data_IF_752655501250
#
_entry.id   IF_752655501250
#
_cell.length_a   1.000
_cell.length_b   1.000
_cell.length_c   1.000
_cell.angle_alpha   90.00
_cell.angle_beta   90.00
_cell.angle_gamma   90.00
#
_symmetry.space_group_name_H-M   'P 1'
#
loop_
_entity.id
_entity.type
_entity.pdbx_description
1 polymer ?
#
# COMPACT_ATOMS: atom_id res chain seq x y z
N UNK A 1 -23.35 18.46 -55.61
CA UNK A 1 -24.16 19.62 -54.55
C UNK A 1 -24.58 18.54 -53.74
N UNK A 2 -24.12 17.59 -52.83
CA UNK A 2 -24.17 18.16 -51.53
C UNK A 2 -25.31 17.72 -50.67
N UNK A 3 -25.18 16.74 -50.01
CA UNK A 3 -25.64 16.30 -48.82
C UNK A 3 -25.54 17.36 -47.60
N UNK A 4 -27.20 17.60 -47.29
CA UNK A 4 -27.47 17.95 -45.97
C UNK A 4 -28.23 17.19 -44.82
N UNK A 5 -28.07 16.43 -43.68
CA UNK A 5 -28.63 15.79 -42.60
C UNK A 5 -28.01 15.80 -41.08
N UNK A 6 -28.74 16.74 -40.18
CA UNK A 6 -27.84 17.48 -39.39
C UNK A 6 -27.40 16.35 -38.29
N UNK A 7 -26.22 16.25 -37.73
CA UNK A 7 -25.76 16.00 -36.84
C UNK A 7 -26.11 16.06 -35.95
N UNK A 8 -27.08 15.51 -34.67
CA UNK A 8 -26.89 16.11 -33.52
C UNK A 8 -25.71 15.84 -32.47
N UNK A 9 -25.41 16.86 -32.23
CA UNK A 9 -24.17 16.78 -30.99
C UNK A 9 -25.04 16.36 -29.71
N UNK A 10 -24.43 15.21 -29.41
CA UNK A 10 -24.89 14.28 -27.82
C UNK A 10 -23.39 14.59 -27.60
N UNK A 11 -22.79 15.41 -26.54
CA UNK A 11 -21.63 15.04 -25.49
C UNK A 11 -21.65 14.12 -25.16
N UNK A 12 -21.08 12.66 -25.16
CA UNK A 12 -20.29 11.86 -24.76
C UNK A 12 -19.61 12.01 -23.74
N UNK A 13 -20.21 11.90 -22.04
CA UNK A 13 -19.27 11.84 -20.99
C UNK A 13 -18.19 11.31 -21.37
N UNK A 14 -16.38 11.51 -21.29
CA UNK A 14 -15.83 10.71 -21.20
C UNK A 14 -15.90 9.08 -20.75
N UNK A 15 -15.27 8.05 -21.23
CA UNK A 15 -15.13 6.77 -20.56
C UNK A 15 -14.67 6.48 -19.16
N UNK A 16 -15.02 6.22 -18.19
CA UNK A 16 -14.21 5.70 -16.53
C UNK A 16 -13.25 4.65 -17.10
N UNK A 17 -12.17 5.05 -16.75
CA UNK A 17 -10.95 4.54 -16.98
C UNK A 17 -10.23 4.36 -17.59
N UNK A 18 -9.66 5.06 -18.83
CA UNK A 18 -8.81 5.87 -19.42
C UNK A 18 -7.38 6.37 -18.79
N UNK A 19 -6.77 5.24 -18.17
CA UNK A 19 -5.27 4.97 -18.01
C UNK A 19 -4.77 6.58 -16.93
N UNK A 20 -5.22 6.25 -15.64
CA UNK A 20 -4.33 7.28 -14.75
C UNK A 20 -2.80 6.69 -14.58
N UNK A 21 -2.06 7.71 -14.54
CA UNK A 21 -0.47 6.87 -14.29
C UNK A 21 -0.49 6.96 -13.07
N UNK A 22 -0.11 5.59 -13.05
CA UNK A 22 0.18 4.77 -11.91
C UNK A 22 1.80 5.44 -11.92
N UNK A 23 1.69 6.22 -10.80
CA UNK A 23 3.20 6.16 -10.57
C UNK A 23 3.91 5.16 -9.64
N UNK A 24 5.06 5.46 -8.88
CA UNK A 24 5.66 4.46 -8.55
C UNK A 24 4.89 3.48 -7.50
N UNK A 25 5.44 2.28 -7.31
CA UNK A 25 4.27 1.57 -6.16
C UNK A 25 5.31 0.48 -5.56
N UNK A 26 5.05 -0.16 -4.38
CA UNK A 26 5.60 -1.28 -3.81
C UNK A 26 4.36 -2.58 -3.11
N UNK A 27 3.78 -3.28 -4.25
CA UNK A 27 2.39 -4.00 -4.05
C UNK A 27 1.62 -3.60 -3.66
N UNK A 28 1.37 -3.45 -2.83
CA UNK A 28 -0.60 -2.84 -2.44
C UNK A 28 -0.23 -1.37 -1.88
N UNK A 29 1.15 -0.82 -1.82
CA UNK A 29 1.44 0.80 -1.72
C UNK A 29 1.45 0.87 -3.25
N UNK A 30 0.30 2.45 -3.74
CA UNK A 30 0.97 2.69 -4.98
C UNK A 30 0.18 4.16 -5.03
N UNK A 31 0.89 5.17 -5.80
CA UNK A 31 0.57 6.43 -5.97
C UNK A 31 -0.40 6.71 -7.44
N UNK A 32 -1.37 7.34 -6.70
CA UNK A 32 -2.09 7.39 -7.61
C UNK A 32 -2.71 9.04 -7.48
N UNK A 33 -2.88 9.81 -8.76
CA UNK A 33 -2.79 11.41 -8.59
C UNK A 33 -2.34 12.18 -7.74
N UNK A 34 -0.97 12.03 -7.30
CA UNK A 34 -0.40 12.73 -6.40
C UNK A 34 -0.31 11.96 -4.69
N UNK A 35 -1.32 11.28 -4.58
CA UNK A 35 -1.34 10.48 -3.18
C UNK A 35 -0.91 9.29 -3.49
N UNK A 36 -0.90 8.72 -1.88
CA UNK A 36 -0.16 7.51 -1.71
C UNK A 36 -1.46 7.00 -1.04
N UNK A 37 -1.39 5.54 -1.15
CA UNK A 37 -2.46 4.48 -1.06
C UNK A 37 -2.19 3.33 -0.37
N UNK A 38 -2.35 2.84 0.38
CA UNK A 38 -2.75 0.98 0.46
C UNK A 38 -3.95 -0.05 0.58
N UNK A 39 -3.51 -0.97 -0.32
CA UNK A 39 -4.77 -1.21 -1.37
C UNK A 39 -5.81 -0.12 -2.42
N UNK A 40 -6.67 -1.35 -2.74
CA UNK A 40 -7.32 -0.54 -3.89
C UNK A 40 -8.35 0.28 -3.69
N UNK A 41 -7.56 1.73 -4.01
CA UNK A 41 -8.67 3.09 -3.79
C UNK A 41 -9.92 3.20 -4.21
N UNK A 42 -10.03 2.42 -5.50
CA UNK A 42 -11.28 2.52 -6.02
C UNK A 42 -12.26 1.57 -5.62
N UNK A 43 -11.81 0.78 -4.89
CA UNK A 43 -12.91 -0.61 -3.49
C UNK A 43 -13.49 0.31 -2.62
N UNK A 44 -14.11 -1.11 -1.85
CA UNK A 44 -14.32 -0.50 -0.71
C UNK A 44 -14.02 0.14 0.46
N UNK A 45 -12.63 -0.29 0.29
CA UNK A 45 -11.81 0.31 1.48
C UNK A 45 -10.48 -0.05 1.73
N UNK A 46 -10.02 1.09 2.41
CA UNK A 46 -8.48 1.45 2.10
C UNK A 46 -8.08 2.34 2.59
N UNK A 47 -6.29 2.17 2.61
CA UNK A 47 -6.08 3.17 3.52
C UNK A 47 -5.16 4.70 2.74
N UNK A 48 -5.48 5.47 3.27
CA UNK A 48 -4.92 6.89 2.52
C UNK A 48 -3.80 7.19 3.22
N UNK A 49 -2.52 7.45 2.92
CA UNK A 49 -1.31 7.85 3.40
C UNK A 49 -1.25 9.10 3.75
N UNK A 50 -1.50 10.38 4.76
CA UNK A 50 -1.49 11.64 4.54
C UNK A 50 -0.35 12.14 5.43
N UNK A 51 -0.19 13.60 5.33
CA UNK A 51 0.63 14.45 6.35
C UNK A 51 0.80 13.98 7.66
N UNK A 52 -0.48 13.67 7.85
CA UNK A 52 -0.71 13.22 9.62
C UNK A 52 -0.80 12.62 10.11
N UNK A 53 -1.34 11.73 8.96
CA UNK A 53 -1.31 9.98 9.67
C UNK A 53 -1.43 9.09 8.87
N UNK A 54 -2.27 7.79 8.83
CA UNK A 54 -2.73 6.80 8.10
C UNK A 54 -4.74 7.32 8.00
N UNK A 55 -5.36 7.24 6.79
CA UNK A 55 -7.03 7.63 7.24
C UNK A 55 -7.35 6.07 6.76
N UNK A 56 -8.02 5.71 7.82
CA UNK A 56 -8.78 4.74 6.52
C UNK A 56 -10.01 4.69 6.10
N UNK A 57 -10.45 4.51 5.08
CA UNK A 57 -11.59 5.04 4.11
C UNK A 57 -12.63 3.98 4.19
N UNK A 58 -14.06 3.33 4.41
CA UNK A 58 -14.79 2.67 3.92
C UNK A 58 -15.83 3.20 3.41
N UNK A 59 -16.24 2.83 2.17
CA UNK A 59 -17.75 3.12 1.51
C UNK A 59 -18.94 3.14 2.95
N UNK A 60 -19.59 3.74 3.06
CA UNK A 60 -20.61 4.42 3.68
C UNK A 60 -20.05 4.41 5.48
N UNK A 61 -18.87 4.87 5.83
CA UNK A 61 -18.13 4.92 6.81
C UNK A 61 -17.53 6.36 7.08
N UNK A 62 -17.90 7.23 8.27
CA UNK A 62 -16.71 8.23 7.95
C UNK A 62 -15.53 7.97 8.05
N UNK A 63 -14.30 8.48 7.65
CA UNK A 63 -13.00 8.54 7.69
C UNK A 63 -12.45 8.21 8.94
N UNK A 64 -11.42 7.32 9.29
CA UNK A 64 -10.62 7.36 10.26
C UNK A 64 -9.31 7.75 10.14
N UNK A 65 -8.91 8.61 11.02
CA UNK A 65 -7.44 9.10 11.25
C UNK A 65 -6.62 8.09 12.39
N UNK A 66 -5.54 7.52 12.16
CA UNK A 66 -4.64 7.08 13.14
C UNK A 66 -3.00 8.57 12.43
N UNK A 67 -2.98 9.23 13.61
CA UNK A 67 -1.98 10.10 13.31
C UNK A 67 -0.63 9.07 13.84
N UNK A 68 0.45 9.46 12.93
CA UNK A 68 1.48 9.20 12.84
C UNK A 68 2.32 9.25 14.23
N UNK A 69 2.19 9.79 15.66
CA UNK A 69 2.53 9.87 16.50
C UNK A 69 1.82 8.86 17.58
N UNK A 70 1.09 8.03 17.08
CA UNK A 70 0.35 7.29 17.84
C UNK A 70 0.59 6.18 17.58
N UNK A 71 1.64 5.88 16.58
CA UNK A 71 1.49 4.52 16.07
C UNK A 71 3.42 3.89 16.52
N UNK A 72 3.05 2.74 17.01
CA UNK A 72 4.05 2.35 17.74
C UNK A 72 4.62 0.65 17.12
N UNK A 73 4.13 0.24 16.13
CA UNK A 73 4.70 -0.79 14.95
C UNK A 73 3.80 -0.53 14.11
N UNK A 74 4.10 -1.32 12.81
CA UNK A 74 3.09 -1.45 11.56
C UNK A 74 3.84 -2.67 11.14
N UNK A 75 2.82 -3.72 11.16
CA UNK A 75 2.70 -5.06 10.45
C UNK A 75 1.79 -5.09 8.91
N UNK A 76 2.64 -5.54 8.08
CA UNK A 76 1.84 -5.60 6.81
C UNK A 76 1.31 -7.33 6.41
N UNK A 77 -0.08 -7.69 6.83
CA UNK A 77 -0.78 -8.75 6.25
C UNK A 77 -1.54 -8.88 5.11
N UNK A 78 -0.77 -9.13 4.27
CA UNK A 78 -1.27 -9.56 2.74
C UNK A 78 -0.29 -10.65 1.93
N UNK A 79 -0.76 -11.11 1.19
CA UNK A 79 -0.92 -12.35 0.46
C UNK A 79 0.10 -11.70 -1.20
N UNK A 80 0.63 -12.30 -2.09
CA UNK A 80 0.38 -12.17 -3.53
C UNK A 80 -0.54 -12.08 -4.49
N UNK A 81 -1.37 -12.40 -4.05
CA UNK A 81 -2.60 -12.50 -4.68
C UNK A 81 -3.98 -11.99 -4.24
N UNK A 82 -4.84 -11.84 -4.48
CA UNK A 82 -6.05 -11.79 -4.19
C UNK A 82 -6.71 -13.13 -4.17
N UNK A 83 -6.92 -14.00 -4.45
CA UNK A 83 -7.48 -15.58 -3.93
C UNK A 83 -6.84 -15.95 -2.56
N UNK A 84 -5.42 -15.82 -2.28
CA UNK A 84 -4.79 -15.94 -1.47
C UNK A 84 -5.03 -15.45 -0.44
N UNK A 85 -5.63 -14.70 -0.56
CA UNK A 85 -6.45 -13.37 0.56
C UNK A 85 -7.64 -13.30 1.59
N UNK A 86 -8.31 -14.80 0.63
CA UNK A 86 -9.84 -15.44 1.31
C UNK A 86 -9.22 -16.63 2.30
N UNK A 87 -10.59 -17.20 3.03
CA UNK A 87 -10.58 -17.52 3.86
C UNK A 87 -10.09 -19.17 3.33
N UNK A 88 -10.43 -19.54 2.01
CA UNK A 88 -10.02 -20.72 1.52
C UNK A 88 -8.86 -20.72 0.76
N UNK A 89 -8.27 -19.46 0.83
CA UNK A 89 -7.02 -19.08 -0.07
C UNK A 89 -5.77 -19.52 1.22
N UNK A 90 -6.10 -18.34 2.34
CA UNK A 90 -5.20 -18.72 3.52
C UNK A 90 -5.13 -20.05 4.02
N UNK A 91 -6.11 -21.22 4.03
CA UNK A 91 -5.97 -22.65 4.33
C UNK A 91 -4.87 -22.95 3.32
N UNK A 92 -4.38 -22.86 1.80
CA UNK A 92 -3.57 -23.54 1.01
C UNK A 92 -2.37 -23.43 1.50
N UNK A 93 -2.13 -21.76 2.23
CA UNK A 93 -0.73 -21.02 2.90
C UNK A 93 -0.40 -21.40 3.62
N UNK A 94 -1.61 -22.47 4.53
CA UNK A 94 -0.54 -22.95 5.55
C UNK A 94 0.08 -23.80 6.25
N UNK A 95 1.18 -22.65 6.97
CA UNK A 95 2.49 -22.97 7.62
C UNK A 95 3.57 -22.32 7.01
N UNK A 96 2.90 -21.83 5.76
CA UNK A 96 4.92 -21.25 4.60
C UNK A 96 4.86 -19.92 4.65
N UNK A 97 3.70 -18.88 4.93
CA UNK A 97 3.76 -17.81 4.99
C UNK A 97 4.30 -17.05 6.15
N UNK A 98 5.39 -16.45 6.59
CA UNK A 98 5.97 -15.68 7.45
C UNK A 98 5.14 -14.71 7.64
N UNK A 99 3.85 -14.17 7.65
CA UNK A 99 2.84 -13.58 7.86
C UNK A 99 2.01 -14.14 8.76
N UNK A 100 2.26 -14.29 10.23
CA UNK A 100 1.00 -14.29 10.63
C UNK A 100 -0.26 -13.85 10.85
N UNK A 101 -0.62 -12.47 10.15
CA UNK A 101 -1.94 -11.86 9.87
C UNK A 101 -2.58 -11.96 8.85
N UNK A 102 -2.12 -13.28 7.96
CA UNK A 102 -3.33 -13.28 6.00
C UNK A 102 -4.35 -14.44 7.66
N UNK A 103 -4.90 -14.20 7.96
CA UNK A 103 -6.65 -14.54 8.95
C UNK A 103 -7.06 -14.86 8.32
N UNK A 104 -8.47 -15.44 8.26
CA UNK A 104 -9.55 -15.74 7.55
C UNK A 104 -10.31 -14.63 6.89
N UNK A 105 -9.52 -13.43 6.47
CA UNK A 105 -10.30 -12.06 6.87
C UNK A 105 -9.63 -11.09 5.76
N UNK A 106 -8.76 -11.49 5.13
CA UNK A 106 -7.92 -10.98 4.38
C UNK A 106 -7.47 -9.99 4.71
N UNK A 107 -6.92 -8.86 3.57
CA UNK A 107 -5.39 -8.07 3.76
C UNK A 107 -5.70 -6.98 4.52
N UNK A 108 -4.96 -6.75 5.46
CA UNK A 108 -4.43 -5.74 6.42
C UNK A 108 -3.34 -4.95 6.84
N UNK A 109 -3.65 -3.63 7.75
CA UNK A 109 -2.17 -3.62 8.51
C UNK A 109 -2.97 -2.97 9.74
N UNK A 110 -1.74 -3.59 10.56
CA UNK A 110 -1.90 -3.56 11.97
C UNK A 110 -0.68 -2.76 12.44
N UNK A 111 -1.44 -1.86 13.39
CA UNK A 111 -0.42 -1.83 14.92
C UNK A 111 -1.04 -1.60 15.79
N UNK A 112 0.14 -0.92 16.74
CA UNK A 112 -0.22 -0.87 18.14
C UNK A 112 0.03 0.61 18.08
N UNK A 113 -1.05 1.01 18.42
CA UNK A 113 -1.44 2.71 18.68
C UNK A 113 -1.63 3.00 20.27
N UNK A 114 -0.89 4.21 20.44
CA UNK A 114 -1.08 4.94 22.16
C UNK A 114 -2.09 5.39 21.83
N UNK A 115 -2.39 5.70 23.43
CA UNK A 115 -3.50 6.38 24.01
C UNK A 115 -5.21 6.69 23.39
N UNK A 116 -5.64 5.70 23.43
CA UNK A 116 -5.58 4.53 24.33
C UNK A 116 -4.82 3.66 23.77
N UNK A 117 -3.74 2.33 24.04
CA UNK A 117 -2.93 1.39 23.50
C UNK A 117 -4.42 0.34 23.50
N UNK A 118 -4.23 0.44 21.60
CA UNK A 118 -4.76 -0.27 21.22
C UNK A 118 -4.65 -1.01 19.95
N UNK A 119 -4.88 -2.24 19.99
CA UNK A 119 -4.51 -2.77 18.63
C UNK A 119 -5.25 -2.24 17.53
N UNK A 120 -4.78 -1.51 16.62
CA UNK A 120 -5.27 -0.83 15.11
C UNK A 120 -5.18 -1.98 14.10
N UNK A 121 -6.02 -2.54 13.24
CA UNK A 121 -5.69 -3.31 12.27
C UNK A 121 -6.95 -3.19 10.86
N UNK A 122 -6.89 -1.93 10.86
CA UNK A 122 -7.89 -1.90 9.35
C UNK A 122 -7.72 -2.72 8.25
N UNK A 123 -8.44 -3.34 7.43
CA UNK A 123 -8.97 -3.91 6.47
C UNK A 123 -8.63 -2.80 5.15
N UNK A 124 -7.84 -4.01 4.42
CA UNK A 124 -8.01 -3.44 3.02
C UNK A 124 -8.33 -4.01 1.91
N UNK A 125 -9.40 -3.77 1.03
CA UNK A 125 -9.46 -4.51 -0.41
C UNK A 125 -7.97 -4.62 -0.82
N UNK A 126 -8.04 -6.00 -1.70
CA UNK A 126 -6.21 -6.03 -2.36
C UNK A 126 -6.87 -5.55 -4.00
N UNK A 127 -5.51 -4.93 -4.52
CA UNK A 127 -5.83 -4.44 -6.16
C UNK A 127 -5.96 -6.21 -6.99
N UNK A 128 -6.75 -5.66 -8.25
CA UNK A 128 -6.51 -6.93 -9.08
C UNK A 128 -5.40 -7.47 -9.55
N UNK A 129 -4.60 -7.02 -9.63
CA UNK A 129 -3.10 -7.14 -10.26
C UNK A 129 -2.18 -7.90 -9.02
N UNK A 130 -1.53 -8.78 -9.29
CA UNK A 130 -0.62 -9.95 -8.11
C UNK A 130 0.35 -8.53 -7.62
N UNK A 131 0.45 -8.80 -6.63
CA UNK A 131 1.37 -8.49 -5.99
C UNK A 131 2.77 -9.02 -5.82
N UNK A 132 4.21 -8.81 -6.51
CA UNK A 132 5.39 -9.82 -6.34
C UNK A 132 5.71 -10.19 -5.45
N UNK A 133 6.44 -10.98 -4.62
CA UNK A 133 6.70 -11.58 -3.22
C UNK A 133 7.58 -9.96 -2.98
N UNK A 134 8.77 -10.05 -3.31
CA UNK A 134 9.77 -9.37 -3.44
C UNK A 134 9.36 -7.98 -2.77
N UNK A 135 8.11 -7.60 -3.57
CA UNK A 135 7.51 -6.16 -3.27
C UNK A 135 6.80 -5.86 -1.88
N UNK A 136 6.83 -6.78 -1.53
CA UNK A 136 5.67 -7.44 -0.56
C UNK A 136 6.90 -7.35 0.63
N UNK A 137 8.21 -7.97 0.60
CA UNK A 137 8.82 -8.08 1.48
C UNK A 137 9.70 -6.70 1.65
N UNK A 138 10.08 -6.17 0.20
CA UNK A 138 10.72 -4.42 0.75
C UNK A 138 9.28 -3.89 1.62
N UNK A 139 7.93 -3.65 1.21
CA UNK A 139 7.15 -2.73 1.99
C UNK A 139 6.91 -3.24 3.41
N UNK A 140 7.27 -4.54 4.10
CA UNK A 140 7.22 -4.86 5.40
C UNK A 140 7.70 -4.34 5.56
N UNK A 141 9.72 -4.59 4.97
CA UNK A 141 11.01 -3.96 5.87
C UNK A 141 10.97 -2.27 5.92
N UNK A 142 10.28 -1.67 4.97
CA UNK A 142 9.72 -0.15 5.20
C UNK A 142 9.22 -0.20 6.33
N UNK A 143 7.99 -0.70 6.74
CA UNK A 143 7.23 -0.20 7.52
C UNK A 143 7.69 -0.64 9.07
N UNK A 144 8.41 -1.68 8.86
CA UNK A 144 8.71 -2.25 10.28
C UNK A 144 10.23 -1.18 10.44
N UNK A 145 11.48 -1.12 9.92
CA UNK A 145 12.01 -0.34 10.10
C UNK A 145 11.98 1.28 10.53
N UNK A 146 10.98 1.25 9.36
CA UNK A 146 11.02 3.11 9.74
C UNK A 146 10.04 3.29 11.06
N UNK A 147 9.65 2.40 11.53
CA UNK A 147 8.71 2.70 13.14
C UNK A 147 10.27 2.11 14.21
N UNK A 148 11.00 1.10 13.94
CA UNK A 148 12.19 1.14 14.56
C UNK A 148 13.22 2.16 14.70
N UNK A 149 13.57 2.83 13.41
CA UNK A 149 13.79 3.64 13.76
C UNK A 149 13.08 5.58 14.24
N UNK A 150 12.03 5.70 14.12
CA UNK A 150 11.72 6.30 15.16
C UNK A 150 11.08 7.46 14.39
N UNK A 151 10.97 7.11 13.13
CA UNK A 151 10.94 8.05 11.90
C UNK A 151 9.41 7.77 11.17
N UNK A 152 8.44 7.44 11.40
CA UNK A 152 7.25 6.89 11.22
C UNK A 152 6.30 8.13 10.49
N UNK A 153 6.59 8.94 10.72
CA UNK A 153 5.91 10.27 10.36
C UNK A 153 6.56 10.74 8.70
N UNK A 154 7.59 10.75 8.47
CA UNK A 154 8.22 10.23 6.79
C UNK A 154 7.72 9.77 6.39
N UNK A 155 6.73 9.26 6.45
CA UNK A 155 5.40 8.14 5.57
C UNK A 155 4.56 8.77 5.30
N UNK A 156 4.18 10.23 5.52
CA UNK A 156 3.43 11.35 5.25
C UNK A 156 3.68 12.38 4.52
N UNK A 157 5.19 12.39 4.42
CA UNK A 157 6.36 13.38 3.32
C UNK A 157 6.35 12.49 1.88
N UNK A 158 5.28 13.35 0.97
CA UNK A 158 5.16 12.44 -0.30
C UNK A 158 6.48 12.97 -1.31
N UNK A 159 7.54 13.44 -0.94
CA UNK A 159 8.67 13.79 -1.71
C UNK A 159 9.92 12.64 -1.35
N UNK A 160 9.69 12.27 0.02
CA UNK A 160 10.41 11.70 0.73
C UNK A 160 9.98 9.98 0.36
N UNK A 161 8.69 9.47 0.66
CA UNK A 161 8.13 8.79 0.01
C UNK A 161 8.09 8.10 -1.33
N UNK A 162 8.30 9.15 -2.31
CA UNK A 162 8.38 8.69 -4.06
C UNK A 162 9.78 8.32 -3.88
N UNK A 163 10.55 9.24 -3.58
CA UNK A 163 12.37 8.63 -3.76
C UNK A 163 12.51 7.40 -3.23
N UNK A 164 12.17 7.13 -1.93
CA UNK A 164 12.15 6.01 -1.07
C UNK A 164 12.05 4.35 -1.92
N UNK A 165 10.47 4.52 -2.67
CA UNK A 165 9.79 3.71 -3.18
C UNK A 165 10.38 3.63 -4.74
N UNK A 166 11.02 4.82 -5.06
CA UNK A 166 11.84 4.80 -6.55
C UNK A 166 13.38 4.03 -6.59
N UNK A 167 13.85 4.25 -5.52
CA UNK A 167 15.35 3.88 -5.34
C UNK A 167 14.78 2.01 -4.88
N UNK A 168 14.00 1.42 -3.82
CA UNK A 168 13.42 0.15 -3.87
C UNK A 168 12.66 -0.88 -4.90
N UNK A 169 12.13 0.52 -6.03
CA UNK A 169 11.69 -0.06 -6.92
C UNK A 169 12.39 -0.53 -8.44
N UNK A 170 13.75 0.39 -7.93
CA UNK A 170 14.39 0.01 -8.78
C UNK A 170 15.71 -1.22 -8.20
N UNK A 171 15.95 -0.93 -7.55
CA UNK A 171 16.75 -2.08 -6.76
C UNK A 171 16.32 -3.88 -6.64
N UNK A 172 15.09 -3.30 -6.90
CA UNK A 172 14.28 -5.12 -7.52
C UNK A 172 14.33 -5.57 -8.39
N UNK A 173 14.89 -4.54 -9.63
CA UNK A 173 16.09 -4.52 -11.10
C UNK A 173 16.82 -5.21 -10.99
N UNK A 174 17.63 -4.79 -9.76
CA UNK A 174 19.27 -5.10 -9.78
C UNK A 174 19.90 -6.32 -8.91
N UNK A 175 18.92 -7.04 -8.27
CA UNK A 175 19.18 -8.69 -7.47
C UNK A 175 20.15 -8.28 -6.70
N UNK A 176 20.62 -6.74 -6.29
CA UNK A 176 21.27 -6.87 -5.20
C UNK A 176 21.60 -6.77 -3.85
N UNK A 177 19.87 -7.40 -2.85
CA UNK A 177 19.75 -8.01 -1.89
C UNK A 177 19.46 -9.44 -1.83
N UNK A 178 20.33 -10.34 -1.62
CA UNK A 178 20.31 -12.06 -2.00
C UNK A 178 19.23 -12.51 -0.52
N UNK A 179 19.50 -11.90 0.32
CA UNK A 179 18.97 -12.24 1.81
C UNK A 179 18.03 -11.42 2.24
N UNK A 180 17.05 -12.64 2.66
CA UNK A 180 16.19 -11.03 4.18
C UNK A 180 16.91 -10.38 5.03
N UNK A 181 18.04 -10.65 5.19
CA UNK A 181 18.94 -9.55 6.38
C UNK A 181 18.95 -8.90 5.47
N UNK A 182 19.60 -8.53 4.13
CA UNK A 182 20.65 -7.74 3.63
C UNK A 182 19.45 -6.98 3.12
N UNK A 183 18.18 -7.33 2.94
CA UNK A 183 17.13 -6.69 2.70
C UNK A 183 16.64 -5.70 3.57
N UNK A 184 16.52 -6.20 4.71
CA UNK A 184 16.26 -5.46 6.27
C UNK A 184 17.57 -4.31 6.29
N UNK A 185 18.81 -4.57 6.41
CA UNK A 185 19.86 -4.04 6.31
C UNK A 185 19.70 -2.70 5.21
N UNK A 186 19.68 -2.90 3.40
CA UNK A 186 19.75 -1.79 3.06
C UNK A 186 18.65 -0.57 3.28
N UNK A 187 17.25 -1.54 3.54
CA UNK A 187 16.07 -0.62 4.04
C UNK A 187 16.33 0.31 4.69
N UNK A 188 17.05 -0.41 5.92
CA UNK A 188 17.13 0.37 6.91
C UNK A 188 18.11 1.68 6.74
N UNK A 189 19.25 1.42 6.09
CA UNK A 189 19.90 2.62 5.99
C UNK A 189 19.26 3.34 5.06
N UNK A 190 19.13 3.00 3.83
CA UNK A 190 18.26 3.89 3.11
C UNK A 190 16.95 5.02 4.04
N UNK A 191 16.54 4.42 5.02
CA UNK A 191 15.61 5.55 5.31
C UNK A 191 16.70 6.04 6.50
N UNK A 192 17.63 5.69 7.14
CA UNK A 192 18.48 6.24 7.83
C UNK A 192 19.44 7.31 7.02
N UNK A 193 19.95 7.25 6.15
CA UNK A 193 19.90 8.17 5.33
C UNK A 193 19.35 9.40 4.74
N UNK A 194 18.12 9.23 4.94
CA UNK A 194 17.01 9.79 4.72
C UNK A 194 16.65 10.63 3.35
N UNK A 195 17.09 10.11 2.24
CA UNK A 195 16.33 10.03 0.73
C UNK A 195 16.10 11.12 0.66
#
# INVERSE_FOLDING_TARGET
>A
MNTDRPAASGTAAPPVGAGRDLGPGLGPLVRVDGSWYIGDHESKAYLAVLPEGFEHRVTGREPFLVPWKRLMSLKLGVTSGRFLSTPAGGLLTGHHAPHEAIGTHGSCLSAMVRHPYDLWSPRFVHHRRWYPAPEITLLHQLLGNIVDLGRVERLGDDAWLTSVVEELAADRLLRKWRTSKAVADGVRELIARGA
#
